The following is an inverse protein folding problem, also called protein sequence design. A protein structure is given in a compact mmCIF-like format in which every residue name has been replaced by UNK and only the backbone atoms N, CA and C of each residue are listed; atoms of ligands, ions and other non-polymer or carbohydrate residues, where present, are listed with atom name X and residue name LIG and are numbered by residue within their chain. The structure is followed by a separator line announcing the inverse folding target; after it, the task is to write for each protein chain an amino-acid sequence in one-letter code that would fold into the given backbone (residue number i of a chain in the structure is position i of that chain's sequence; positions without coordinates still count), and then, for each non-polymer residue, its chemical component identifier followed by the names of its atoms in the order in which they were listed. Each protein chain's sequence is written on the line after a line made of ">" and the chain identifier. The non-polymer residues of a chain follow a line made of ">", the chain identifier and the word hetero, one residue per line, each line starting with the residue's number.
data_IF_526530973229
#
_entry.id   IF_526530973229
#
_cell.length_a   1.000
_cell.length_b   1.000
_cell.length_c   1.000
_cell.angle_alpha   90.00
_cell.angle_beta   90.00
_cell.angle_gamma   90.00
#
_symmetry.space_group_name_H-M   'P 1'
#
loop_
_entity.id
_entity.type
_entity.pdbx_description
1 polymer ?
#
# COMPACT_ATOMS: atom_id res chain seq x y z
N UNK A 1 56.73 -20.22 -25.52
CA UNK A 1 55.23 -19.68 -25.66
C UNK A 1 54.89 -19.62 -24.41
N UNK A 2 54.49 -18.45 -23.54
CA UNK A 2 54.31 -18.43 -22.21
C UNK A 2 52.41 -17.98 -22.23
N UNK A 3 51.64 -18.79 -21.77
CA UNK A 3 49.89 -18.67 -21.58
C UNK A 3 49.71 -17.75 -20.32
N UNK A 4 49.61 -16.42 -20.38
CA UNK A 4 49.26 -15.94 -19.22
C UNK A 4 47.44 -16.49 -19.21
N UNK A 5 47.85 -16.98 -18.28
CA UNK A 5 45.49 -16.98 -17.14
C UNK A 5 45.74 -15.57 -16.87
N UNK A 6 44.83 -15.06 -17.19
CA UNK A 6 44.02 -14.18 -16.61
C UNK A 6 43.05 -14.86 -15.30
N UNK A 7 44.19 -14.32 -13.57
CA UNK A 7 43.31 -14.83 -12.92
C UNK A 7 42.29 -13.98 -12.90
N UNK A 8 40.34 -14.32 -13.24
CA UNK A 8 39.47 -13.55 -12.64
C UNK A 8 39.34 -13.83 -11.63
N UNK A 9 39.34 -12.75 -10.67
CA UNK A 9 38.49 -12.44 -9.27
C UNK A 9 37.44 -12.93 -9.29
N UNK A 10 36.78 -13.76 -8.37
CA UNK A 10 35.02 -13.37 -8.06
C UNK A 10 34.90 -12.03 -7.77
N UNK A 11 34.18 -11.23 -8.28
CA UNK A 11 33.40 -10.59 -7.63
C UNK A 11 33.10 -10.87 -6.42
N UNK A 12 33.38 -10.10 -5.32
CA UNK A 12 33.04 -9.92 -4.03
C UNK A 12 31.59 -10.18 -3.50
N UNK A 13 30.66 -11.05 -3.83
CA UNK A 13 29.23 -11.04 -3.25
C UNK A 13 29.45 -10.49 -1.97
N UNK A 14 29.55 -9.44 -1.80
CA UNK A 14 28.73 -8.70 -0.86
C UNK A 14 27.26 -9.09 -0.68
N UNK A 15 27.37 -9.54 0.44
CA UNK A 15 26.25 -10.49 1.44
C UNK A 15 25.51 -9.21 1.81
N UNK A 16 24.73 -8.29 1.32
CA UNK A 16 23.37 -7.63 1.48
C UNK A 16 22.86 -8.62 2.30
N UNK A 17 22.74 -8.62 3.66
CA UNK A 17 21.64 -9.62 4.01
C UNK A 17 20.31 -8.81 3.91
N UNK A 18 19.79 -9.09 3.03
CA UNK A 18 18.60 -8.88 2.47
C UNK A 18 17.08 -8.89 4.18
N UNK A 19 16.86 -7.94 4.26
CA UNK A 19 16.36 -7.87 5.55
C UNK A 19 15.04 -7.75 5.44
N UNK A 20 14.01 -9.21 5.63
CA UNK A 20 12.78 -9.61 5.36
C UNK A 20 11.83 -8.48 6.02
N UNK A 21 11.02 -8.07 5.49
CA UNK A 21 9.92 -7.04 5.68
C UNK A 21 8.23 -7.94 6.16
N UNK A 22 8.14 -7.57 7.20
CA UNK A 22 7.11 -7.77 7.75
C UNK A 22 6.18 -6.67 7.71
N UNK A 23 4.86 -7.02 6.68
CA UNK A 23 3.79 -5.98 6.59
C UNK A 23 2.46 -6.57 7.20
N UNK A 24 1.52 -5.29 7.70
CA UNK A 24 0.29 -5.38 8.30
C UNK A 24 -0.32 -4.53 7.31
N UNK A 25 -1.61 -5.56 6.45
CA UNK A 25 -2.64 -4.39 5.43
C UNK A 25 -3.82 -4.40 6.46
N UNK A 26 -3.90 -2.61 6.50
CA UNK A 26 -5.23 -2.64 7.05
C UNK A 26 -6.46 -2.22 5.38
N UNK A 27 -7.23 -2.49 6.01
CA UNK A 27 -8.63 -2.47 5.07
C UNK A 27 -10.26 -2.41 6.23
N UNK A 28 -10.37 -1.24 5.84
CA UNK A 28 -12.24 -0.84 6.23
C UNK A 28 -13.22 -1.63 5.29
N UNK A 29 -13.09 -1.93 4.13
CA UNK A 29 -14.27 -2.12 3.36
C UNK A 29 -13.91 -4.15 2.89
N UNK A 30 -14.04 -4.16 1.40
CA UNK A 30 -14.40 -5.29 0.92
C UNK A 30 -12.78 -6.31 0.88
N UNK A 31 -11.78 -5.58 0.71
CA UNK A 31 -10.63 -5.38 0.23
C UNK A 31 -10.40 -6.41 -0.78
N UNK A 32 -10.53 -5.85 -1.91
CA UNK A 32 -10.41 -6.60 -2.98
C UNK A 32 -8.54 -6.02 -3.28
N UNK A 33 -7.62 -4.72 -2.72
CA UNK A 33 -6.34 -4.38 -2.83
C UNK A 33 -5.68 -5.61 -1.70
N UNK A 34 -6.51 -5.28 -0.49
CA UNK A 34 -5.78 -6.55 -0.09
C UNK A 34 -5.57 -7.93 -0.47
N UNK A 35 -6.37 -8.57 -1.29
CA UNK A 35 -6.15 -9.81 -1.81
C UNK A 35 -5.58 -9.44 -2.80
N UNK A 36 -4.92 -8.13 -3.81
CA UNK A 36 -4.30 -8.87 -4.74
C UNK A 36 -3.33 -8.01 -4.57
N UNK A 37 -2.99 -7.80 -3.13
CA UNK A 37 -1.74 -7.45 -2.53
C UNK A 37 -0.62 -9.15 -1.71
N UNK A 38 -1.60 -9.72 -1.38
CA UNK A 38 -1.74 -10.82 -1.00
C UNK A 38 -1.07 -11.90 -1.99
N UNK A 39 -1.83 -12.02 -2.84
CA UNK A 39 -1.80 -12.46 -4.35
C UNK A 39 -0.06 -12.12 -5.11
N UNK A 40 0.25 -10.78 -5.33
CA UNK A 40 1.29 -10.69 -5.52
C UNK A 40 2.86 -10.95 -4.93
N UNK A 41 2.59 -10.74 -3.30
CA UNK A 41 3.11 -10.54 -2.62
C UNK A 41 4.01 -11.97 -2.40
N UNK A 42 2.59 -12.87 -2.56
CA UNK A 42 3.21 -14.46 -1.92
C UNK A 42 4.48 -14.97 -3.13
N UNK A 43 4.98 -14.23 -3.95
CA UNK A 43 5.72 -14.32 -5.09
C UNK A 43 7.11 -13.64 -4.78
N UNK A 44 7.32 -12.83 -3.78
CA UNK A 44 8.29 -11.96 -3.60
C UNK A 44 9.08 -12.75 -2.19
N UNK A 45 9.94 -13.24 -2.01
CA UNK A 45 10.63 -14.13 -0.92
C UNK A 45 11.15 -12.70 0.40
N UNK A 46 11.42 -11.70 0.03
CA UNK A 46 11.75 -10.63 1.48
C UNK A 46 10.76 -10.31 1.83
N UNK A 47 9.55 -9.84 1.52
CA UNK A 47 8.02 -9.73 2.11
C UNK A 47 7.06 -11.21 2.74
N UNK A 48 6.92 -10.84 4.16
CA UNK A 48 5.91 -11.73 4.65
C UNK A 48 4.76 -10.68 5.12
N UNK A 49 3.16 -11.31 4.97
CA UNK A 49 2.14 -10.26 5.75
C UNK A 49 1.88 -11.46 6.57
N UNK A 50 1.91 -10.53 8.13
CA UNK A 50 1.52 -11.23 9.42
C UNK A 50 0.09 -11.11 9.60
N UNK A 51 -0.52 -9.77 9.06
CA UNK A 51 -2.16 -10.17 9.53
C UNK A 51 -3.05 -9.24 8.56
N UNK A 52 -4.11 -9.03 8.39
CA UNK A 52 -4.94 -8.13 7.83
C UNK A 52 -5.88 -7.59 8.81
N UNK A 53 -5.79 -6.06 8.71
CA UNK A 53 -6.21 -5.75 10.56
C UNK A 53 -7.25 -4.74 9.58
N UNK A 54 -8.67 -4.29 10.25
CA UNK A 54 -9.83 -3.66 10.33
C UNK A 54 -10.22 -3.26 11.20
N UNK A 55 -10.79 -1.82 11.11
CA UNK A 55 -11.37 -1.16 12.40
C UNK A 55 -13.12 -1.25 12.33
N UNK A 56 -13.35 -2.16 11.42
CA UNK A 56 -14.82 -2.71 10.94
C UNK A 56 -15.35 -3.91 11.04
N UNK A 57 -15.71 -4.91 11.96
CA UNK A 57 -16.23 -6.03 12.38
C UNK A 57 -16.58 -6.75 11.10
N UNK A 58 -17.76 -5.95 10.65
CA UNK A 58 -18.17 -6.54 9.03
C UNK A 58 -17.53 -6.44 7.88
N UNK A 59 -16.62 -6.01 7.81
CA UNK A 59 -15.59 -5.71 6.72
C UNK A 59 -15.29 -6.89 5.71
N UNK A 60 -15.58 -7.03 4.68
CA UNK A 60 -15.96 -8.02 3.66
C UNK A 60 -14.19 -8.71 3.19
N UNK A 61 -13.60 -7.61 3.91
CA UNK A 61 -12.11 -8.17 3.85
C UNK A 61 -11.34 -9.49 5.19
N UNK A 62 -12.24 -9.73 6.00
CA UNK A 62 -12.49 -10.74 6.93
C UNK A 62 -12.18 -11.77 6.60
N UNK A 63 -13.89 -12.03 5.68
CA UNK A 63 -13.87 -13.48 4.54
C UNK A 63 -12.46 -13.58 3.66
N UNK A 64 -12.29 -12.47 3.19
CA UNK A 64 -10.95 -12.54 2.37
C UNK A 64 -9.54 -13.49 3.18
N UNK A 65 -9.34 -12.66 4.03
CA UNK A 65 -8.09 -13.14 5.38
C UNK A 65 -8.60 -14.32 5.68
N UNK A 66 -9.63 -15.10 6.26
CA UNK A 66 -9.88 -16.49 6.22
C UNK A 66 -9.69 -17.26 5.03
N UNK A 67 -10.18 -17.06 3.97
CA UNK A 67 -10.12 -17.84 2.72
C UNK A 67 -8.75 -18.09 2.12
N UNK A 68 -7.52 -16.75 2.68
CA UNK A 68 -6.12 -16.94 1.98
C UNK A 68 -5.28 -17.52 2.84
N UNK A 69 -5.77 -17.71 4.26
CA UNK A 69 -5.16 -18.19 5.34
C UNK A 69 -4.37 -17.11 5.89
N UNK A 70 -4.53 -16.10 5.98
CA UNK A 70 -3.99 -14.88 6.65
C UNK A 70 -4.18 -14.45 7.81
N UNK A 71 -3.91 -14.35 9.32
CA UNK A 71 -4.29 -13.98 9.87
C UNK A 71 -5.22 -12.59 10.32
N UNK A 72 -6.08 -12.38 10.79
CA UNK A 72 -6.98 -11.22 11.00
C UNK A 72 -7.07 -10.38 12.50
N UNK A 73 -6.83 -9.09 12.59
CA UNK A 73 -7.11 -8.29 13.72
C UNK A 73 -8.57 -7.33 13.54
N UNK A 74 -9.12 -7.40 14.20
CA UNK A 74 -10.25 -6.42 14.44
C UNK A 74 -10.03 -5.63 15.41
N UNK A 75 -9.76 -4.27 15.31
CA UNK A 75 -9.86 -3.09 16.52
C UNK A 75 -10.38 -1.80 16.19
N UNK A 76 -10.72 -1.49 17.58
CA UNK A 76 -11.20 -0.02 17.80
C UNK A 76 -10.18 1.18 17.01
N UNK A 77 -11.03 2.30 16.63
CA UNK A 77 -9.88 2.97 15.94
C UNK A 77 -9.75 3.78 17.04
N UNK A 78 -10.57 4.27 18.79
CA UNK A 78 -9.53 4.46 19.52
C UNK A 78 -8.13 3.72 19.91
N UNK A 79 -7.92 2.86 20.17
CA UNK A 79 -7.27 1.51 20.58
C UNK A 79 -5.76 1.96 19.25
N UNK A 80 -6.18 2.37 18.30
CA UNK A 80 -4.79 2.78 17.29
C UNK A 80 -3.95 3.64 17.52
N UNK A 81 -4.60 4.84 18.47
CA UNK A 81 -4.04 5.89 19.07
C UNK A 81 -3.03 5.89 20.67
N UNK A 82 -3.21 4.42 20.71
CA UNK A 82 -2.27 4.04 21.91
C UNK A 82 -1.63 3.76 21.48
N UNK A 83 0.14 3.89 22.48
CA UNK A 83 1.08 3.52 22.06
C UNK A 83 1.45 1.59 21.93
N UNK A 84 0.58 0.75 22.85
CA UNK A 84 -0.02 -0.29 22.84
C UNK A 84 0.19 -0.92 21.67
N UNK A 85 -1.34 -0.29 21.09
CA UNK A 85 -1.41 -0.59 19.61
C UNK A 85 -0.29 -0.90 19.00
N UNK A 86 0.89 -0.09 18.51
CA UNK A 86 1.87 0.25 17.52
C UNK A 86 3.09 -1.01 17.89
N UNK A 87 2.91 -1.16 19.43
CA UNK A 87 3.97 -1.84 20.15
C UNK A 87 3.76 -3.31 20.22
N UNK A 88 1.95 -3.66 20.31
CA UNK A 88 1.44 -5.13 19.43
C UNK A 88 2.01 -5.26 18.04
N UNK A 89 1.68 -4.38 17.24
CA UNK A 89 1.91 -4.49 16.16
C UNK A 89 3.43 -4.80 15.49
N UNK A 90 4.48 -4.14 16.53
CA UNK A 90 6.01 -4.27 16.13
C UNK A 90 6.52 -5.69 17.19
N UNK A 91 6.16 -6.27 18.27
CA UNK A 91 6.48 -6.89 19.34
C UNK A 91 5.53 -8.43 19.14
N UNK A 92 4.47 -8.75 18.84
CA UNK A 92 3.63 -9.37 18.26
C UNK A 92 3.73 -9.95 17.60
N UNK A 93 3.48 -8.98 16.33
CA UNK A 93 3.25 -9.24 14.98
C UNK A 93 4.84 -9.29 14.48
N UNK A 94 5.32 -8.70 14.51
CA UNK A 94 6.90 -8.48 13.80
C UNK A 94 6.66 -7.39 12.87
N UNK A 95 5.82 -6.63 12.58
CA UNK A 95 5.51 -5.86 11.56
C UNK A 95 6.44 -4.58 11.38
N UNK A 96 7.07 -4.49 10.15
CA UNK A 96 7.69 -3.48 9.34
C UNK A 96 7.90 -2.55 9.06
N UNK A 97 6.37 -2.49 8.25
CA UNK A 97 5.49 -1.40 7.13
C UNK A 97 4.38 -1.87 7.50
N UNK A 98 3.89 -0.63 7.20
CA UNK A 98 1.95 -0.68 7.16
C UNK A 98 1.55 -0.28 6.09
N UNK A 99 0.55 -1.16 5.39
CA UNK A 99 0.22 -1.26 4.04
C UNK A 99 -1.39 -0.79 3.95
N UNK A 100 -2.00 0.44 3.60
CA UNK A 100 -3.33 1.06 3.79
C UNK A 100 -4.04 0.24 2.50
N UNK A 101 -4.65 -0.72 2.63
CA UNK A 101 -5.49 -1.15 1.51
C UNK A 101 -7.11 -0.45 1.41
N UNK A 102 -7.50 0.26 1.32
CA UNK A 102 -8.54 1.44 1.34
C UNK A 102 -9.30 0.97 2.67
N UNK A 103 -8.17 1.53 3.81
CA UNK A 103 -8.36 2.09 4.89
C UNK A 103 -9.04 3.42 5.29
N UNK A 104 -10.07 3.93 6.30
CA UNK A 104 -11.36 4.96 5.67
C UNK A 104 -10.74 5.35 7.31
N UNK A 105 -9.98 5.19 8.07
CA UNK A 105 -9.55 5.82 9.66
C UNK A 105 -8.25 6.76 9.09
N UNK A 106 -8.27 7.70 9.66
CA UNK A 106 -7.16 8.97 9.87
C UNK A 106 -5.88 7.88 10.67
N UNK A 107 -5.01 7.64 10.48
CA UNK A 107 -3.21 7.10 10.99
C UNK A 107 -2.94 8.05 11.80
N UNK A 108 -2.88 8.03 13.35
CA UNK A 108 -2.73 8.56 14.10
C UNK A 108 -1.17 8.68 14.46
N UNK A 109 -0.36 9.69 15.35
CA UNK A 109 0.61 9.90 15.39
C UNK A 109 1.80 9.25 16.12
N UNK A 110 0.78 8.32 17.43
CA UNK A 110 1.17 7.46 17.48
C UNK A 110 2.06 6.10 16.55
N UNK A 111 1.40 5.56 15.50
CA UNK A 111 1.83 4.83 14.25
C UNK A 111 2.68 5.81 13.51
N UNK A 112 2.49 6.57 12.91
CA UNK A 112 3.34 7.56 12.33
C UNK A 112 4.68 7.45 12.70
N UNK A 113 5.18 7.77 14.50
CA UNK A 113 6.50 7.64 15.15
C UNK A 113 6.61 6.36 15.09
N UNK A 114 5.61 5.48 15.13
CA UNK A 114 6.46 4.02 15.41
C UNK A 114 6.95 3.23 13.79
N UNK A 115 6.38 3.69 12.98
CA UNK A 115 6.63 3.16 11.83
C UNK A 115 6.90 4.75 10.86
N UNK A 116 8.17 5.35 10.90
CA UNK A 116 8.62 6.19 10.02
C UNK A 116 8.77 6.14 8.93
N UNK A 117 8.04 6.84 7.88
CA UNK A 117 8.57 6.43 5.90
C UNK A 117 8.19 4.90 6.05
N UNK A 118 6.85 4.03 6.74
CA UNK A 118 7.05 2.54 6.51
C UNK A 118 5.29 2.79 6.82
N UNK A 119 4.35 3.82 5.93
CA UNK A 119 3.11 3.51 6.40
C UNK A 119 2.60 4.26 4.46
N UNK A 120 2.35 2.98 4.07
CA UNK A 120 1.87 3.22 2.57
C UNK A 120 0.44 3.44 2.54
N UNK A 121 -0.22 3.89 1.32
CA UNK A 121 -1.83 4.01 1.14
C UNK A 121 -1.41 4.15 -0.89
N UNK A 122 -2.90 3.87 -1.27
CA UNK A 122 -3.46 3.72 -2.75
C UNK A 122 -4.43 4.96 -2.30
N UNK A 123 -4.31 6.07 -2.95
CA UNK A 123 -5.70 6.48 -3.21
C UNK A 123 -6.11 6.92 -4.83
N UNK A 124 -7.65 6.97 -5.01
CA UNK A 124 -8.23 6.47 -6.53
C UNK A 124 -8.39 8.02 -6.86
N UNK A 125 -7.65 8.59 -7.08
CA UNK A 125 -7.25 9.88 -7.46
C UNK A 125 -5.86 10.34 -7.87
N UNK A 126 -5.84 11.14 -8.49
CA UNK A 126 -4.66 12.08 -8.30
C UNK A 126 -3.91 13.24 -7.71
N UNK A 127 -3.38 12.79 -6.69
CA UNK A 127 -3.02 14.07 -5.60
C UNK A 127 -1.97 14.93 -6.22
N UNK A 128 -2.49 16.50 -5.59
CA UNK A 128 -3.13 16.74 -4.30
C UNK A 128 -4.66 16.92 -4.25
N UNK A 129 -4.94 16.95 -5.92
CA UNK A 129 -6.63 17.81 -6.23
C UNK A 129 -7.31 16.75 -5.65
N UNK A 130 -7.52 15.75 -5.73
CA UNK A 130 -8.46 14.89 -5.29
C UNK A 130 -8.54 14.24 -4.26
N UNK A 131 -7.73 15.00 -3.30
CA UNK A 131 -7.31 14.14 -2.05
C UNK A 131 -7.95 15.00 -0.88
N UNK A 132 -7.64 14.71 0.57
CA UNK A 132 -8.33 15.36 1.39
C UNK A 132 -9.77 14.83 2.37
N UNK A 133 -10.00 15.70 3.37
CA UNK A 133 -11.08 14.90 4.36
C UNK A 133 -11.92 14.91 3.32
N UNK A 134 -12.21 13.44 3.54
CA UNK A 134 -13.91 13.43 2.55
C UNK A 134 -13.65 12.93 1.49
N UNK A 135 -12.78 12.74 1.10
CA UNK A 135 -12.35 12.62 -0.50
C UNK A 135 -11.73 10.83 -0.50
N UNK A 136 -13.22 10.02 -0.46
CA UNK A 136 -12.53 8.47 -0.27
C UNK A 136 -13.66 7.63 -1.89
N UNK A 137 -12.56 6.70 -2.75
CA UNK A 137 -13.77 5.67 -2.81
C UNK A 137 -14.63 6.50 -4.12
N UNK A 138 -16.26 6.35 -4.08
CA UNK A 138 -16.75 6.92 -4.80
C UNK A 138 -16.91 8.27 -5.39
N UNK A 139 -16.74 8.65 -4.18
CA UNK A 139 -16.55 10.44 -3.91
C UNK A 139 -15.67 11.22 -5.10
N UNK A 140 -14.19 10.33 -4.91
CA UNK A 140 -13.64 10.64 -5.87
C UNK A 140 -13.65 10.41 -7.63
N UNK A 141 -14.28 9.91 -7.70
CA UNK A 141 -14.93 9.21 -9.14
C UNK A 141 -16.29 10.72 -9.41
N UNK A 142 -17.19 10.67 -8.92
CA UNK A 142 -17.91 11.60 -8.51
C UNK A 142 -17.43 12.95 -9.06
N UNK A 143 -16.47 13.53 -8.21
CA UNK A 143 -15.81 14.89 -7.86
C UNK A 143 -15.40 14.72 -9.43
N UNK A 144 -14.21 13.91 -10.17
CA UNK A 144 -14.10 13.69 -11.22
C UNK A 144 -14.69 14.08 -12.46
N UNK A 145 -15.72 13.38 -12.41
CA UNK A 145 -16.92 13.26 -13.62
C UNK A 145 -17.66 14.59 -13.40
N UNK A 146 -17.81 15.38 -12.22
CA UNK A 146 -19.18 16.57 -11.98
C UNK A 146 -18.46 17.83 -12.31
N UNK A 147 -16.49 17.38 -12.54
CA UNK A 147 -15.61 18.57 -12.91
C UNK A 147 -15.22 18.83 -14.54
N UNK A 148 -15.94 17.27 -15.13
CA UNK A 148 -15.68 17.03 -16.24
C UNK A 148 -14.47 17.13 -16.51
N UNK A 149 -13.70 16.19 -15.92
CA UNK A 149 -11.87 16.29 -16.26
C UNK A 149 -11.76 15.03 -17.16
N UNK A 150 -11.00 15.14 -18.20
CA UNK A 150 -10.40 14.24 -19.43
C UNK A 150 -9.47 13.50 -18.86
N UNK A 151 -9.08 13.35 -17.22
CA UNK A 151 -8.12 12.50 -16.82
C UNK A 151 -8.28 12.12 -15.48
N UNK A 152 -8.11 11.03 -14.91
CA UNK A 152 -7.96 10.87 -13.44
C UNK A 152 -6.92 9.57 -13.54
N UNK A 153 -7.02 9.18 -12.31
CA UNK A 153 -5.67 7.62 -11.83
C UNK A 153 -5.63 6.89 -10.55
N UNK A 154 -4.97 6.51 -10.12
CA UNK A 154 -4.48 6.41 -8.79
C UNK A 154 -2.90 7.19 -8.25
N UNK A 155 -2.77 7.67 -6.69
CA UNK A 155 -1.81 8.07 -6.53
C UNK A 155 -1.29 7.29 -5.32
N UNK A 156 -0.18 6.60 -5.31
CA UNK A 156 0.41 5.64 -4.11
C UNK A 156 1.20 6.37 -3.93
N UNK A 157 1.22 7.03 -2.21
CA UNK A 157 1.96 7.52 -1.37
C UNK A 157 2.51 7.24 0.23
N UNK A 158 3.53 7.90 0.63
CA UNK A 158 3.93 7.40 2.26
C UNK A 158 2.41 8.24 2.83
N UNK A 159 2.34 8.00 3.74
CA UNK A 159 1.59 8.76 4.95
C UNK A 159 2.68 9.42 5.63
N UNK A 160 2.19 11.07 6.08
CA UNK A 160 2.57 11.77 6.86
C UNK A 160 1.22 12.07 7.50
N UNK A 161 1.76 13.67 8.34
CA UNK A 161 0.45 13.94 9.96
C UNK A 161 -0.56 14.86 8.75
N UNK A 162 -0.72 14.73 7.76
CA UNK A 162 -1.43 15.15 6.84
C UNK A 162 -2.61 14.52 5.79
N UNK A 163 -3.76 14.59 5.71
CA UNK A 163 -4.44 13.42 4.44
C UNK A 163 -3.87 13.76 3.47
N UNK A 164 -3.47 12.56 2.86
CA UNK A 164 -3.12 13.08 1.40
C UNK A 164 -1.94 13.53 0.70
N UNK A 165 -1.55 14.07 1.87
CA UNK A 165 -0.23 15.19 1.63
C UNK A 165 1.33 14.49 1.56
N UNK A 166 1.46 13.18 1.94
CA UNK A 166 2.65 12.54 2.15
C UNK A 166 3.63 12.56 0.45
N UNK A 167 4.68 11.65 0.76
CA UNK A 167 5.87 11.42 -0.37
C UNK A 167 5.02 10.90 -1.76
N UNK A 168 4.47 11.28 -2.52
CA UNK A 168 4.22 9.92 -3.50
C UNK A 168 5.28 9.49 -4.44
N UNK A 169 4.96 8.23 -4.14
CA UNK A 169 6.09 7.21 -4.89
C UNK A 169 5.60 6.54 -6.46
N UNK A 170 4.04 6.89 -6.49
CA UNK A 170 3.71 6.57 -8.17
C UNK A 170 2.53 7.23 -8.42
N UNK A 171 2.27 7.89 -9.20
CA UNK A 171 1.36 8.35 -10.07
C UNK A 171 0.90 7.43 -11.54
N UNK A 172 -0.44 6.75 -11.51
CA UNK A 172 -0.88 6.11 -12.73
C UNK A 172 -1.91 6.75 -13.14
N UNK A 173 -1.99 7.53 -14.61
CA UNK A 173 -2.66 8.09 -14.94
C UNK A 173 -3.74 7.26 -16.13
N UNK A 174 -5.14 7.34 -16.39
CA UNK A 174 -6.00 7.10 -17.01
C UNK A 174 -6.84 8.21 -18.08
N UNK A 175 -7.29 8.03 -18.87
CA UNK A 175 -8.70 8.98 -19.51
C UNK A 175 -9.73 8.60 -18.97
N UNK A 176 -10.69 9.99 -18.99
CA UNK A 176 -12.00 9.75 -18.39
C UNK A 176 -12.57 9.94 -19.92
N UNK A 177 -13.46 8.74 -19.87
CA UNK A 177 -14.08 8.88 -21.38
C UNK A 177 -16.07 10.01 -21.07
N UNK A 178 -16.30 10.45 -21.98
CA UNK A 178 -17.45 11.45 -21.71
C UNK A 178 -18.54 10.81 -21.78
N UNK A 179 -18.75 9.52 -21.66
CA UNK A 179 -19.51 8.18 -21.48
C UNK A 179 -19.46 7.37 -19.87
N UNK A 180 -18.09 7.80 -19.36
CA UNK A 180 -18.25 7.37 -18.12
C UNK A 180 -19.23 7.80 -16.66
N UNK A 181 -19.47 6.70 -16.17
CA UNK A 181 -20.36 7.24 -15.10
C UNK A 181 -19.42 6.50 -13.56
N UNK A 182 -19.98 6.55 -12.61
CA UNK A 182 -19.15 6.73 -11.58
C UNK A 182 -18.61 4.63 -11.73
N UNK A 183 -19.41 4.09 -11.84
CA UNK A 183 -19.45 2.53 -11.95
C UNK A 183 -18.22 2.04 -12.71
N UNK A 184 -18.62 2.59 -14.41
CA UNK A 184 -17.21 2.63 -15.00
C UNK A 184 -15.75 3.04 -14.84
N UNK A 185 -15.58 3.87 -14.39
CA UNK A 185 -14.46 4.57 -13.69
C UNK A 185 -13.97 3.78 -12.93
N UNK A 186 -14.72 3.81 -11.79
CA UNK A 186 -14.07 2.83 -10.49
C UNK A 186 -13.48 1.74 -10.72
N UNK A 187 -14.43 1.10 -12.11
CA UNK A 187 -13.74 -0.22 -12.06
C UNK A 187 -12.35 -0.01 -12.70
N UNK A 188 -12.26 0.69 -13.52
CA UNK A 188 -11.24 0.96 -14.58
C UNK A 188 -9.76 1.30 -13.11
N UNK A 189 -9.92 2.24 -12.67
CA UNK A 189 -8.94 2.59 -11.46
C UNK A 189 -9.00 1.09 -10.80
N UNK A 190 -9.88 0.45 -10.08
CA UNK A 190 -9.55 -0.54 -9.21
C UNK A 190 -8.62 -1.71 -9.97
N UNK A 191 -8.83 -1.67 -11.22
CA UNK A 191 -7.83 -2.43 -12.52
C UNK A 191 -6.46 -2.15 -12.16
N UNK A 192 -6.25 -0.78 -12.10
CA UNK A 192 -4.47 0.46 -11.75
C UNK A 192 -4.40 -0.14 -10.38
N UNK A 193 -5.61 0.22 -9.64
CA UNK A 193 -4.99 -0.06 -8.37
C UNK A 193 -4.15 -1.62 -8.31
N UNK A 194 -5.02 -3.11 -8.59
CA UNK A 194 -4.70 -3.93 -8.22
C UNK A 194 -3.42 -4.58 -9.26
N UNK A 195 -3.20 -3.39 -10.43
CA UNK A 195 -2.34 -3.77 -11.21
C UNK A 195 -0.74 -3.23 -10.30
N UNK A 196 -0.78 -2.37 -10.13
CA UNK A 196 0.68 -1.06 -9.63
C UNK A 196 0.57 -1.33 -8.30
N UNK A 197 -0.44 -1.06 -7.52
CA UNK A 197 -0.33 -1.04 -5.80
C UNK A 197 0.98 -2.55 -5.34
N UNK A 198 0.83 -3.40 -5.90
CA UNK A 198 1.47 -4.69 -5.23
C UNK A 198 2.77 -3.91 -5.76
N UNK A 199 3.33 -4.17 -6.93
CA UNK A 199 4.24 -3.71 -7.29
C UNK A 199 4.94 -2.81 -6.74
N UNK A 200 4.40 -1.38 -6.62
CA UNK A 200 5.42 -0.57 -5.96
C UNK A 200 5.27 -0.76 -4.47
N UNK A 201 4.49 -1.53 -3.50
CA UNK A 201 4.81 -2.06 -2.14
C UNK A 201 5.97 -2.52 -2.27
N UNK A 202 6.54 -3.81 -2.83
CA UNK A 202 6.96 -4.56 -3.13
C UNK A 202 8.72 -4.07 -3.25
N UNK A 203 8.67 -3.02 -4.66
CA UNK A 203 9.34 -2.01 -4.84
C UNK A 203 9.98 -1.36 -3.81
N UNK A 204 9.40 -0.47 -3.02
CA UNK A 204 9.83 0.30 -1.75
C UNK A 204 9.70 -0.33 -0.99
N UNK A 205 9.43 -1.58 -0.47
CA UNK A 205 9.79 -2.00 1.01
C UNK A 205 11.06 -3.12 0.62
N UNK A 206 11.57 -3.48 -0.82
CA UNK A 206 12.61 -4.50 -0.70
C UNK A 206 13.76 -3.63 -1.13
N UNK A 207 13.73 -2.40 -1.72
CA UNK A 207 14.64 -0.92 -2.17
C UNK A 207 14.77 0.20 -2.06
N UNK A 208 14.68 0.18 -0.57
CA UNK A 208 14.60 1.72 0.35
C UNK A 208 15.74 2.44 -0.35
N UNK A 209 16.94 1.88 -1.01
CA UNK A 209 17.89 3.44 -1.41
C UNK A 209 17.92 3.44 -2.89
N UNK A 210 16.78 3.21 -3.82
CA UNK A 210 16.70 3.56 -4.80
C UNK A 210 15.05 4.61 -5.00
N UNK A 211 15.52 5.33 -5.88
CA UNK A 211 14.33 6.25 -6.30
C UNK A 211 13.12 5.24 -6.16
N UNK A 212 11.66 6.26 -6.38
CA UNK A 212 10.46 5.49 -6.72
C UNK A 212 10.38 4.91 -8.12
N UNK A 213 9.98 3.47 -8.27
CA UNK A 213 9.09 4.34 -10.06
C UNK A 213 8.36 4.91 -10.28
N UNK A 214 8.63 5.78 -10.89
CA UNK A 214 7.54 6.95 -11.45
C UNK A 214 7.12 6.69 -12.81
#
# INVERSE_FOLDING_TARGET
>A
MLSHFAHIRPLCATNVRIKMETIAIFASGNGTNAEALVHYLAYIDDISIALIATDNPHAGVLKRAERLGIPSLTFQRKEMRESAFAKQLREQYQVTAIVLAGFLGLVPESLLHAFPQRILNIHPGLLPDYGGKGMYGDRVHERVLEEHCSVSGITIHLIDERFDRGSTLCEVRLAVYPDDTVDTLAERIHRLEHTYYPVVVADYLTRPDLPPLI
#
